data_IF_494886904298
#
_entry.id   IF_494886904298
#
_cell.length_a   1.000
_cell.length_b   1.000
_cell.length_c   1.000
_cell.angle_alpha   90.00
_cell.angle_beta   90.00
_cell.angle_gamma   90.00
#
_symmetry.space_group_name_H-M   'P 1'
#
loop_
_entity.id
_entity.type
_entity.pdbx_description
1 polymer ?
#
# COMPACT_ATOMS: atom_id res chain seq x y z
N UNK A 1 30.84 69.74 55.85
CA UNK A 1 32.10 70.36 54.73
C UNK A 1 31.60 68.93 53.71
N UNK A 2 31.50 69.57 52.82
CA UNK A 2 31.23 68.43 51.67
C UNK A 2 32.53 67.89 51.10
N UNK A 3 32.35 66.73 50.48
CA UNK A 3 33.24 66.35 49.76
C UNK A 3 32.96 64.85 49.13
N UNK A 4 32.74 64.69 47.90
CA UNK A 4 32.18 63.92 46.79
C UNK A 4 33.68 62.71 46.85
N UNK A 5 32.87 61.95 46.33
CA UNK A 5 33.96 60.91 44.88
C UNK A 5 33.36 59.52 44.70
N UNK A 6 32.39 59.86 43.85
CA UNK A 6 32.43 59.05 42.06
C UNK A 6 33.50 57.74 42.28
N UNK A 7 32.70 56.61 41.93
CA UNK A 7 33.10 56.13 40.66
C UNK A 7 33.01 54.72 40.66
N UNK A 8 32.17 54.27 39.48
CA UNK A 8 31.95 52.94 38.72
C UNK A 8 31.38 51.71 39.09
N UNK A 9 30.11 51.41 38.55
CA UNK A 9 29.64 50.75 38.36
C UNK A 9 29.62 49.85 37.17
N UNK A 10 30.63 48.75 37.51
CA UNK A 10 31.09 47.66 36.18
C UNK A 10 30.00 46.56 35.81
N UNK A 11 28.68 47.33 34.80
CA UNK A 11 28.19 46.46 33.81
C UNK A 11 29.67 45.55 33.40
N UNK A 12 29.42 43.77 34.40
CA UNK A 12 30.09 42.87 33.31
C UNK A 12 29.20 41.97 32.26
N UNK A 13 29.54 42.96 31.01
CA UNK A 13 28.28 41.83 30.08
C UNK A 13 29.30 40.64 29.38
N UNK A 14 28.63 39.69 30.18
CA UNK A 14 29.40 38.48 29.86
C UNK A 14 28.58 37.77 28.70
N UNK A 15 29.24 38.26 27.32
CA UNK A 15 28.85 37.90 26.48
C UNK A 15 29.37 36.67 26.06
N UNK A 16 28.11 35.84 26.34
CA UNK A 16 28.44 34.23 25.78
C UNK A 16 27.61 34.34 24.29
N UNK A 17 28.88 34.19 23.53
CA UNK A 17 28.25 34.00 22.13
C UNK A 17 27.85 32.34 22.10
N UNK A 18 26.95 32.13 22.12
CA UNK A 18 25.91 31.49 21.27
C UNK A 18 26.34 31.63 19.96
N UNK A 19 26.68 30.73 19.08
CA UNK A 19 27.27 30.63 17.73
C UNK A 19 25.90 29.70 17.77
N UNK A 20 24.73 31.05 17.00
CA UNK A 20 23.90 30.56 16.06
C UNK A 20 24.44 30.38 14.71
N UNK A 21 24.70 29.50 14.83
CA UNK A 21 25.29 28.22 13.67
C UNK A 21 23.61 28.59 13.07
N UNK A 22 23.30 29.54 12.07
CA UNK A 22 22.24 29.41 11.16
C UNK A 22 22.31 28.13 10.13
N UNK A 23 21.47 26.83 11.28
CA UNK A 23 21.20 25.85 9.94
C UNK A 23 20.03 26.20 9.21
N UNK A 24 20.15 26.87 8.72
CA UNK A 24 18.44 27.34 7.67
C UNK A 24 19.13 26.59 6.22
N UNK A 25 19.75 25.46 6.73
CA UNK A 25 19.73 24.46 6.09
C UNK A 25 18.64 23.78 5.44
N UNK A 26 18.21 24.05 3.88
CA UNK A 26 17.12 23.45 2.95
C UNK A 26 15.78 22.77 3.63
N UNK A 27 15.18 22.96 3.85
CA UNK A 27 13.68 22.76 4.44
C UNK A 27 12.88 22.01 3.13
N UNK A 28 14.07 21.55 2.10
CA UNK A 28 13.02 20.91 0.57
C UNK A 28 14.05 19.68 0.07
N UNK A 29 14.89 19.24 1.05
CA UNK A 29 15.73 17.65 0.22
C UNK A 29 15.54 16.43 1.71
N UNK A 30 14.82 16.40 2.49
CA UNK A 30 14.70 15.24 3.15
C UNK A 30 13.81 13.84 2.10
N UNK A 31 14.75 12.62 1.89
CA UNK A 31 14.07 11.72 1.38
C UNK A 31 14.31 10.48 2.26
N UNK A 32 13.72 9.60 1.43
CA UNK A 32 13.93 8.27 2.52
C UNK A 32 14.90 8.00 2.56
N UNK A 33 15.04 6.96 3.68
CA UNK A 33 16.35 6.12 3.95
C UNK A 33 17.51 7.57 4.12
N UNK A 34 17.41 8.63 4.18
CA UNK A 34 18.58 9.79 5.22
C UNK A 34 18.00 9.25 6.60
N UNK A 35 19.58 9.27 7.23
CA UNK A 35 19.85 9.14 8.50
C UNK A 35 19.64 10.16 9.34
N UNK A 36 18.42 10.63 10.46
CA UNK A 36 17.90 11.60 10.76
C UNK A 36 18.47 11.17 13.25
N UNK A 37 17.75 12.40 13.21
CA UNK A 37 17.87 12.32 14.62
C UNK A 37 16.45 13.08 15.19
N UNK A 38 15.67 12.17 15.41
CA UNK A 38 14.20 12.85 15.92
C UNK A 38 13.86 13.17 17.76
N UNK A 39 13.23 14.26 17.91
CA UNK A 39 13.08 14.17 19.29
C UNK A 39 11.73 14.11 19.63
N UNK A 40 11.61 12.92 20.27
CA UNK A 40 9.78 12.97 20.74
C UNK A 40 9.76 13.32 22.14
N UNK A 41 8.68 14.60 22.68
CA UNK A 41 8.61 14.81 24.18
C UNK A 41 9.27 15.20 25.01
N UNK A 42 9.80 14.27 25.82
CA UNK A 42 10.47 14.62 27.07
C UNK A 42 12.10 13.58 26.58
N UNK A 43 12.09 12.52 25.48
CA UNK A 43 12.95 11.60 25.22
C UNK A 43 14.10 12.68 24.73
N UNK A 44 15.36 11.80 24.88
CA UNK A 44 16.49 12.57 23.80
C UNK A 44 16.45 12.10 22.24
N UNK A 45 16.99 13.42 22.05
CA UNK A 45 16.97 13.00 20.14
C UNK A 45 17.38 11.26 19.58
N UNK A 46 16.77 10.94 19.24
CA UNK A 46 16.98 9.27 18.86
C UNK A 46 16.83 9.39 17.23
N UNK A 47 18.00 8.23 17.16
CA UNK A 47 18.59 7.78 15.81
C UNK A 47 17.54 7.50 14.78
N UNK A 48 17.12 7.73 13.79
CA UNK A 48 16.01 6.92 13.08
C UNK A 48 16.26 7.09 11.61
N UNK A 49 15.26 6.39 10.82
CA UNK A 49 15.51 6.64 9.31
C UNK A 49 14.38 7.45 8.81
N UNK A 50 14.35 8.07 7.43
CA UNK A 50 13.31 8.43 6.76
C UNK A 50 12.48 7.21 5.89
N UNK A 51 10.99 6.86 6.19
CA UNK A 51 10.40 6.00 5.94
C UNK A 51 9.66 6.06 4.89
N UNK A 52 9.43 5.47 3.86
CA UNK A 52 8.42 5.56 2.61
C UNK A 52 7.21 4.90 3.29
N UNK A 53 6.25 5.85 3.06
CA UNK A 53 4.38 5.94 3.33
C UNK A 53 3.76 4.32 2.92
N UNK A 54 4.52 4.39 1.65
CA UNK A 54 3.92 3.06 1.06
C UNK A 54 3.99 1.87 2.01
N UNK A 55 5.46 1.47 2.41
CA UNK A 55 5.44 0.40 3.55
C UNK A 55 4.78 0.61 5.01
N UNK A 56 4.43 1.64 5.28
CA UNK A 56 3.94 1.70 6.66
C UNK A 56 3.10 0.75 6.80
N UNK A 57 2.88 0.22 7.73
CA UNK A 57 1.89 -0.59 8.84
C UNK A 57 0.34 0.21 8.31
N UNK A 58 -0.71 -0.13 7.98
CA UNK A 58 -2.55 0.64 7.66
C UNK A 58 -2.61 1.35 9.43
N UNK A 59 -2.53 0.77 10.47
CA UNK A 59 -2.38 1.89 11.57
C UNK A 59 -1.91 2.54 11.61
N UNK A 60 -0.76 2.56 11.58
CA UNK A 60 0.46 3.61 11.57
C UNK A 60 0.72 4.44 10.47
N UNK A 61 -0.25 4.55 8.74
CA UNK A 61 -0.46 4.76 8.06
C UNK A 61 -1.80 5.63 7.79
N UNK A 62 -2.79 5.31 8.60
CA UNK A 62 -4.33 5.93 9.02
C UNK A 62 -3.94 7.10 10.30
N UNK A 63 -2.97 7.43 10.26
CA UNK A 63 -2.77 8.33 11.92
C UNK A 63 -1.53 9.48 11.02
N UNK A 64 -1.47 9.05 9.60
CA UNK A 64 -1.12 10.17 8.72
C UNK A 64 -1.65 11.65 9.39
N UNK A 65 -0.38 12.68 9.39
CA UNK A 65 -0.73 14.17 9.75
C UNK A 65 -0.28 14.69 8.30
N UNK A 66 -0.82 15.52 7.73
CA UNK A 66 -0.38 16.72 6.74
C UNK A 66 0.99 17.23 7.16
N UNK A 67 1.76 17.21 5.86
CA UNK A 67 3.63 18.15 6.11
C UNK A 67 4.29 17.23 6.70
N UNK A 68 3.63 15.84 7.27
CA UNK A 68 4.85 15.47 8.31
C UNK A 68 5.37 13.96 7.32
N UNK A 69 6.49 13.66 8.10
CA UNK A 69 7.50 12.92 7.34
C UNK A 69 7.60 11.81 8.28
N UNK A 70 7.68 10.39 7.61
CA UNK A 70 7.56 9.00 8.30
C UNK A 70 8.97 8.56 8.95
N UNK A 71 8.91 8.89 10.15
CA UNK A 71 10.40 7.84 10.90
C UNK A 71 10.50 6.57 11.12
N UNK A 72 11.42 5.51 11.09
CA UNK A 72 11.18 4.35 11.81
C UNK A 72 12.45 5.00 12.87
N UNK A 73 12.71 4.29 13.88
CA UNK A 73 13.75 4.72 15.14
C UNK A 73 14.74 3.38 15.00
N UNK A 74 15.79 3.25 15.59
CA UNK A 74 16.86 2.63 15.48
C UNK A 74 16.21 1.53 16.95
N UNK A 75 16.38 0.17 17.20
CA UNK A 75 16.17 -0.51 18.37
C UNK A 75 14.78 -0.16 18.89
N UNK A 76 14.16 0.25 17.62
CA UNK A 76 12.62 0.45 18.55
C UNK A 76 11.34 0.30 17.38
N UNK A 77 10.66 -0.89 17.72
CA UNK A 77 9.38 -0.83 15.83
C UNK A 77 8.30 0.05 16.06
N UNK A 78 8.57 1.42 16.49
CA UNK A 78 7.61 2.34 16.39
C UNK A 78 7.80 3.27 15.30
N UNK A 79 7.14 3.44 14.70
CA UNK A 79 7.07 4.74 13.58
C UNK A 79 6.78 6.27 14.03
N UNK A 80 7.39 7.28 13.57
CA UNK A 80 6.61 8.65 14.27
C UNK A 80 5.92 9.58 13.19
N UNK A 81 5.68 10.82 13.11
CA UNK A 81 5.52 11.55 12.20
C UNK A 81 5.95 12.74 12.50
N UNK A 82 7.02 13.19 12.36
CA UNK A 82 7.37 14.62 12.49
C UNK A 82 7.49 15.78 11.62
N UNK A 83 7.38 16.68 11.83
CA UNK A 83 8.03 17.90 10.68
C UNK A 83 9.51 17.98 10.15
N UNK A 84 9.33 18.14 8.79
CA UNK A 84 10.74 18.15 8.20
C UNK A 84 11.79 19.31 9.13
N UNK A 85 11.25 20.21 9.52
CA UNK A 85 12.24 21.21 10.22
C UNK A 85 12.57 21.01 11.54
N UNK A 86 11.57 20.23 12.37
CA UNK A 86 12.32 19.11 13.54
C UNK A 86 13.63 17.88 13.66
N UNK A 87 13.71 17.47 12.14
CA UNK A 87 14.57 16.63 12.35
C UNK A 87 16.34 17.16 11.91
N UNK A 88 16.70 16.94 12.36
CA UNK A 88 18.41 16.73 12.29
C UNK A 88 19.02 15.99 11.83
N UNK A 89 19.90 16.18 10.49
CA UNK A 89 20.70 14.97 9.84
C UNK A 89 21.54 14.32 11.01
N UNK A 90 21.69 12.84 10.97
CA UNK A 90 22.47 12.19 11.90
C UNK A 90 23.74 11.82 11.15
N UNK A 91 24.74 12.89 11.18
CA UNK A 91 26.21 12.44 10.24
C UNK A 91 27.03 11.71 11.38
N UNK A 92 27.51 10.44 10.29
CA UNK A 92 28.85 9.37 11.23
C UNK A 92 29.53 10.00 12.05
N UNK A 93 29.72 11.47 12.00
CA UNK A 93 30.42 12.35 12.93
C UNK A 93 30.16 12.70 14.52
N UNK A 94 28.62 12.68 14.01
CA UNK A 94 27.69 12.86 15.32
C UNK A 94 27.09 11.42 16.00
N UNK A 95 27.19 10.33 15.20
CA UNK A 95 27.46 9.05 15.85
C UNK A 95 28.51 8.47 16.44
N UNK A 96 29.19 8.71 16.32
CA UNK A 96 30.94 8.83 16.70
C UNK A 96 30.98 9.55 18.34
N UNK A 97 31.05 10.76 17.94
CA UNK A 97 30.83 11.59 18.90
C UNK A 97 29.71 11.29 20.43
N UNK A 98 28.43 11.01 19.98
CA UNK A 98 27.69 10.52 20.73
C UNK A 98 28.31 9.11 21.74
N UNK A 99 28.57 8.10 20.89
CA UNK A 99 29.11 7.08 20.97
C UNK A 99 30.65 7.51 21.90
N UNK A 100 31.33 8.02 21.38
CA UNK A 100 32.62 8.24 22.53
C UNK A 100 32.28 8.83 23.94
N UNK A 101 31.71 9.82 23.96
CA UNK A 101 30.86 10.78 25.08
C UNK A 101 30.35 9.48 25.96
N UNK A 102 29.72 8.97 25.65
CA UNK A 102 28.78 7.85 26.24
C UNK A 102 29.80 6.78 27.38
N UNK A 103 30.69 6.54 26.62
CA UNK A 103 31.39 5.52 27.35
C UNK A 103 32.42 6.11 28.57
N UNK A 104 32.49 7.44 28.65
CA UNK A 104 32.57 8.04 29.90
C UNK A 104 31.14 8.34 31.05
N UNK A 105 30.54 8.07 30.55
CA UNK A 105 29.17 8.81 31.47
C UNK A 105 27.90 7.88 32.07
N UNK A 106 27.88 6.91 32.78
CA UNK A 106 27.85 6.31 33.85
C UNK A 106 25.83 6.48 33.34
N UNK A 107 25.14 7.35 32.65
CA UNK A 107 23.95 7.24 32.86
C UNK A 107 23.30 7.98 31.26
N UNK A 108 23.68 7.12 30.76
CA UNK A 108 23.31 6.69 28.79
C UNK A 108 21.92 5.57 29.31
N UNK A 109 20.42 5.44 28.79
CA UNK A 109 19.70 4.74 28.34
C UNK A 109 20.37 3.60 27.36
N UNK A 110 20.52 2.43 27.85
CA UNK A 110 21.20 1.15 27.44
C UNK A 110 20.43 1.67 25.52
N UNK A 111 19.34 1.25 25.40
CA UNK A 111 18.36 1.05 24.39
C UNK A 111 18.62 2.55 23.62
N UNK A 112 19.47 3.65 23.84
CA UNK A 112 19.36 4.95 23.19
C UNK A 112 21.07 4.37 22.68
N UNK A 113 21.71 3.93 23.48
CA UNK A 113 23.49 3.66 23.05
C UNK A 113 23.31 2.35 22.00
N UNK A 114 22.76 1.56 21.95
CA UNK A 114 22.16 0.33 21.53
C UNK A 114 21.35 0.84 19.67
N UNK A 115 20.79 1.97 19.90
CA UNK A 115 20.22 2.40 18.93
C UNK A 115 21.40 3.33 18.13
N UNK A 116 22.39 3.88 18.74
CA UNK A 116 23.05 4.80 17.76
C UNK A 116 23.99 3.88 17.25
N UNK A 117 24.37 2.59 18.32
CA UNK A 117 25.42 0.97 17.26
C UNK A 117 24.60 0.80 16.21
N UNK A 118 23.43 0.51 16.06
CA UNK A 118 22.63 0.42 15.11
C UNK A 118 22.42 1.03 13.80
N UNK A 119 22.53 2.67 14.06
CA UNK A 119 22.74 3.55 13.27
C UNK A 119 23.85 3.23 12.54
N UNK A 120 25.01 3.09 13.38
CA UNK A 120 26.03 3.43 12.34
C UNK A 120 26.64 1.97 11.37
N UNK A 121 25.40 1.30 11.79
CA UNK A 121 25.83 -0.10 10.70
C UNK A 121 24.62 0.17 9.66
N UNK A 122 24.08 0.98 9.60
CA UNK A 122 23.17 1.19 8.54
C UNK A 122 23.75 1.19 7.30
N UNK A 123 23.67 0.22 6.30
CA UNK A 123 24.34 0.38 5.21
C UNK A 123 22.99 1.17 3.92
N UNK A 124 22.40 0.43 4.09
CA UNK A 124 21.17 1.18 3.03
C UNK A 124 19.73 0.93 3.31
N UNK A 125 18.77 1.49 2.29
CA UNK A 125 17.29 1.26 2.92
C UNK A 125 16.24 0.29 2.88
N UNK A 126 16.99 -0.95 2.14
CA UNK A 126 16.34 -2.01 1.60
C UNK A 126 16.64 -2.81 2.99
N UNK A 127 17.87 -3.30 3.13
CA UNK A 127 18.32 -4.43 4.08
C UNK A 127 17.45 -3.68 5.40
N UNK A 128 17.26 -2.60 6.12
CA UNK A 128 16.70 -1.82 6.92
C UNK A 128 15.42 -2.02 6.83
N UNK A 129 14.72 -1.60 5.61
CA UNK A 129 13.28 -2.43 5.54
C UNK A 129 13.26 -3.61 6.01
N UNK A 130 14.06 -4.60 5.23
CA UNK A 130 13.54 -5.96 4.96
C UNK A 130 13.71 -6.31 6.39
N UNK A 131 14.95 -5.97 6.96
CA UNK A 131 15.30 -6.50 8.37
C UNK A 131 13.70 -6.25 9.65
N UNK A 132 13.08 -5.27 9.38
CA UNK A 132 12.05 -4.35 10.20
C UNK A 132 10.68 -5.24 9.53
N UNK A 133 10.91 -5.71 8.40
CA UNK A 133 9.09 -6.24 8.24
C UNK A 133 9.35 -8.09 8.58
N UNK A 134 10.61 -8.42 8.80
CA UNK A 134 11.20 -9.41 9.21
C UNK A 134 10.52 -9.58 10.88
N UNK A 135 11.56 -8.59 11.63
CA UNK A 135 10.87 -7.93 12.64
C UNK A 135 9.70 -8.11 13.10
N UNK A 136 8.60 -7.50 12.20
CA UNK A 136 7.12 -7.31 12.17
C UNK A 136 6.53 -8.56 11.87
N UNK A 137 7.26 -9.55 11.60
CA UNK A 137 6.60 -10.37 10.71
C UNK A 137 5.27 -10.28 9.35
N UNK A 138 5.98 -9.59 8.72
CA UNK A 138 5.48 -8.94 8.05
C UNK A 138 5.82 -8.90 6.46
N UNK A 139 6.80 -10.16 6.02
CA UNK A 139 7.65 -10.15 5.08
C UNK A 139 6.54 -9.95 3.88
N UNK A 140 5.88 -10.72 4.07
CA UNK A 140 4.29 -10.87 2.70
C UNK A 140 4.07 -9.78 2.10
N UNK A 141 3.35 -8.61 3.08
CA UNK A 141 3.45 -7.14 2.93
C UNK A 141 4.32 -6.72 2.02
N UNK A 142 5.81 -6.84 2.45
CA UNK A 142 6.67 -6.17 1.57
C UNK A 142 6.85 -6.53 0.10
N UNK A 143 6.59 -8.23 0.03
CA UNK A 143 6.62 -8.42 -1.42
C UNK A 143 5.25 -8.41 -1.95
N UNK A 144 4.04 -8.29 -1.37
CA UNK A 144 2.98 -7.53 -1.84
C UNK A 144 3.18 -6.14 -2.44
N UNK A 145 3.49 -5.29 -1.40
CA UNK A 145 3.93 -4.22 -1.96
C UNK A 145 5.06 -4.14 -2.96
N UNK A 146 6.00 -4.52 -3.01
CA UNK A 146 6.74 -4.49 -4.69
C UNK A 146 6.04 -5.19 -5.52
N UNK A 147 5.46 -6.06 -5.56
CA UNK A 147 4.93 -6.64 -6.44
C UNK A 147 3.52 -5.59 -7.38
N UNK A 148 2.99 -4.58 -6.32
CA UNK A 148 2.01 -3.77 -6.80
C UNK A 148 2.88 -2.26 -7.25
N UNK A 149 3.50 -1.61 -6.71
CA UNK A 149 4.14 -0.86 -6.67
C UNK A 149 5.95 -0.61 -7.09
N UNK A 150 6.04 -1.70 -7.54
CA UNK A 150 7.33 -1.79 -8.07
C UNK A 150 8.72 -1.98 -7.02
N UNK A 151 9.92 -1.59 -7.34
CA UNK A 151 11.08 -2.04 -6.02
C UNK A 151 11.22 -1.24 -5.41
N UNK A 152 11.65 -1.03 -4.60
CA UNK A 152 12.08 0.19 -3.42
C UNK A 152 13.05 1.10 -4.01
N UNK A 153 12.87 2.24 -4.45
CA UNK A 153 13.95 2.87 -4.65
C UNK A 153 14.37 3.88 -3.38
N UNK A 154 15.73 4.17 -3.16
CA UNK A 154 16.67 4.83 -2.22
C UNK A 154 16.42 5.84 -2.58
N UNK A 155 15.75 6.66 -1.84
CA UNK A 155 16.19 8.43 -1.77
C UNK A 155 14.88 8.90 -2.75
N UNK A 156 13.65 8.20 -2.83
CA UNK A 156 12.22 8.84 -3.11
C UNK A 156 11.49 9.74 -2.05
N UNK A 157 10.76 10.43 -2.78
CA UNK A 157 9.93 11.52 -1.99
C UNK A 157 9.25 11.03 -0.64
N UNK A 158 9.69 11.57 0.53
CA UNK A 158 9.20 10.84 1.71
C UNK A 158 7.57 11.23 1.65
N UNK A 159 6.54 12.06 0.65
CA UNK A 159 5.56 12.49 0.67
C UNK A 159 4.48 11.46 -0.28
N UNK A 160 5.30 10.89 -0.84
CA UNK A 160 4.47 10.09 -1.97
C UNK A 160 3.85 8.87 -0.87
N UNK A 161 2.28 8.91 -1.55
CA UNK A 161 1.28 8.36 -0.67
C UNK A 161 0.88 6.61 -1.30
N UNK A 162 0.09 5.90 -1.16
CA UNK A 162 -0.23 4.87 -1.41
C UNK A 162 -1.23 5.34 -2.92
N UNK A 163 -1.60 5.89 -2.48
CA UNK A 163 -2.77 6.65 -3.25
C UNK A 163 -2.17 6.95 -4.53
N UNK A 164 -1.10 7.71 -4.71
CA UNK A 164 -0.45 8.65 -5.59
C UNK A 164 0.34 7.31 -6.38
N UNK A 165 0.93 6.21 -6.05
CA UNK A 165 1.12 5.37 -6.75
C UNK A 165 0.01 4.41 -7.73
N UNK A 166 -1.06 4.11 -7.20
CA UNK A 166 -1.73 3.06 -7.81
C UNK A 166 -3.05 4.84 -8.71
N UNK A 167 -2.99 5.78 -8.88
CA UNK A 167 -2.65 6.73 -9.67
C UNK A 167 -2.66 6.61 -11.50
N UNK A 168 -1.23 6.63 -10.90
CA UNK A 168 -0.28 6.48 -12.13
C UNK A 168 -0.65 5.23 -13.11
N UNK A 169 -0.86 4.16 -12.55
CA UNK A 169 -1.10 3.06 -13.17
C UNK A 169 -2.22 3.00 -14.10
N UNK A 170 -3.23 3.87 -13.83
CA UNK A 170 -4.50 4.04 -14.37
C UNK A 170 -4.41 4.61 -15.53
N UNK A 171 -3.90 6.41 -15.32
CA UNK A 171 -3.77 7.01 -16.62
C UNK A 171 -3.05 6.91 -17.97
N UNK A 172 -2.11 5.76 -17.68
CA UNK A 172 -1.14 5.20 -18.68
C UNK A 172 -1.70 3.94 -19.78
N UNK A 173 -3.30 3.63 -19.34
CA UNK A 173 -3.85 2.64 -20.46
C UNK A 173 -5.38 3.14 -21.05
N UNK A 174 -5.77 4.39 -21.02
CA UNK A 174 -6.70 4.94 -21.22
C UNK A 174 -6.57 6.20 -22.97
N UNK A 175 -5.49 5.89 -23.13
CA UNK A 175 -4.99 6.99 -24.54
C UNK A 175 -5.16 6.41 -25.76
N UNK A 176 -6.69 5.38 -26.20
CA UNK A 176 -7.12 5.37 -27.23
C UNK A 176 -8.01 6.03 -28.25
N UNK A 177 -7.82 6.98 -28.73
CA UNK A 177 -8.60 7.79 -29.89
C UNK A 177 -9.90 7.56 -29.54
N UNK A 178 -10.29 8.68 -29.59
CA UNK A 178 -12.02 9.19 -29.82
C UNK A 178 -11.96 10.65 -30.35
N UNK A 179 -11.58 10.01 -32.00
CA UNK A 179 -11.34 11.19 -32.92
C UNK A 179 -13.06 11.04 -33.22
N UNK A 180 -13.93 11.76 -33.02
CA UNK A 180 -15.57 11.69 -32.91
C UNK A 180 -15.88 12.89 -33.53
N UNK A 181 -16.24 13.27 -34.68
CA UNK A 181 -16.85 14.26 -35.34
C UNK A 181 -17.73 14.82 -34.04
N UNK A 182 -18.09 16.57 -33.32
CA UNK A 182 -19.01 16.73 -33.62
C UNK A 182 -19.20 18.19 -34.50
N UNK A 183 -19.99 18.19 -35.43
CA UNK A 183 -20.68 18.65 -36.12
C UNK A 183 -21.77 19.77 -35.08
N UNK A 184 -21.78 20.96 -35.16
CA UNK A 184 -22.33 22.30 -34.11
C UNK A 184 -23.24 22.92 -35.58
N UNK A 185 -24.12 22.66 -35.31
CA UNK A 185 -25.10 23.51 -35.81
C UNK A 185 -26.04 23.89 -35.30
N UNK A 186 -26.61 25.37 -34.33
CA UNK A 186 -27.33 25.75 -33.39
C UNK A 186 -29.00 25.19 -33.60
N UNK A 187 -29.57 25.60 -32.64
CA UNK A 187 -30.28 27.10 -32.75
C UNK A 187 -31.16 27.06 -31.03
N UNK A 188 -31.30 28.16 -30.60
CA UNK A 188 -32.31 28.56 -29.32
C UNK A 188 -33.14 27.79 -29.30
N UNK A 189 -33.82 27.87 -28.34
CA UNK A 189 -35.49 28.82 -27.92
C UNK A 189 -35.61 28.13 -26.47
N UNK A 190 -35.85 29.57 -25.65
CA UNK A 190 -36.25 29.27 -24.27
C UNK A 190 -37.69 28.80 -24.35
N UNK A 191 -37.85 28.78 -22.97
CA UNK A 191 -39.24 27.64 -22.49
C UNK A 191 -38.78 27.35 -20.65
N UNK A 192 -39.62 28.30 -19.76
CA UNK A 192 -39.63 28.74 -18.27
C UNK A 192 -41.10 27.68 -18.49
N UNK A 193 -41.55 26.83 -17.66
CA UNK A 193 -42.13 26.82 -16.63
C UNK A 193 -42.31 25.45 -15.79
N UNK A 194 -42.35 25.54 -14.27
CA UNK A 194 -42.91 25.15 -13.32
C UNK A 194 -43.63 23.10 -13.20
N UNK A 195 -43.12 23.10 -11.73
CA UNK A 195 -44.31 22.30 -10.80
C UNK A 195 -44.45 21.01 -11.30
N UNK A 196 -44.04 20.24 -9.91
CA UNK A 196 -44.62 19.48 -8.80
C UNK A 196 -45.19 17.92 -9.45
N UNK A 197 -44.67 17.23 -8.96
CA UNK A 197 -45.33 15.97 -8.04
C UNK A 197 -46.33 15.24 -8.63
N UNK A 198 -46.53 13.56 -8.38
CA UNK A 198 -47.26 12.94 -7.24
C UNK A 198 -46.70 11.62 -8.00
N UNK A 199 -46.80 10.74 -7.11
CA UNK A 199 -47.18 9.22 -6.91
C UNK A 199 -48.83 8.76 -7.12
N UNK A 200 -48.75 7.86 -8.30
CA UNK A 200 -50.05 6.98 -7.54
C UNK A 200 -49.58 5.81 -9.08
N UNK A 201 -49.33 4.45 -8.24
CA UNK A 201 -50.27 3.58 -8.04
C UNK A 201 -51.01 3.02 -8.59
N UNK A 202 -50.51 1.38 -9.44
CA UNK A 202 -51.21 0.14 -8.92
C UNK A 202 -52.87 0.14 -9.87
N UNK A 203 -52.88 -0.25 -10.82
CA UNK A 203 -53.96 -1.86 -10.86
C UNK A 203 -53.57 -2.50 -11.94
N UNK A 204 -53.97 -3.92 -11.16
CA UNK A 204 -54.35 -5.16 -11.72
C UNK A 204 -54.99 -5.65 -13.12
N UNK A 205 -55.21 -6.75 -13.89
CA UNK A 205 -56.03 -7.65 -14.05
C UNK A 205 -56.22 -7.18 -15.64
N UNK A 206 -56.05 -7.75 -16.71
CA UNK A 206 -57.27 -8.88 -16.83
C UNK A 206 -56.72 -9.89 -18.12
N UNK A 207 -56.89 -11.08 -17.96
CA UNK A 207 -56.92 -12.13 -18.91
C UNK A 207 -57.71 -11.95 -20.38
N UNK A 208 -56.82 -12.43 -21.49
CA UNK A 208 -57.42 -12.65 -22.73
C UNK A 208 -56.68 -13.76 -23.46
N UNK A 209 -57.14 -14.85 -23.20
CA UNK A 209 -57.08 -16.10 -24.58
C UNK A 209 -57.51 -15.95 -25.70
N UNK A 210 -56.83 -15.66 -26.94
CA UNK A 210 -57.26 -16.37 -27.97
C UNK A 210 -56.01 -16.12 -29.02
N UNK A 211 -56.02 -17.06 -30.07
CA UNK A 211 -55.43 -18.21 -30.51
C UNK A 211 -54.93 -17.99 -31.98
N UNK A 212 -54.15 -17.74 -32.37
CA UNK A 212 -53.16 -18.54 -34.09
C UNK A 212 -52.41 -17.28 -34.71
N UNK A 213 -51.82 -17.49 -35.29
CA UNK A 213 -50.74 -17.42 -36.73
C UNK A 213 -49.42 -16.98 -35.84
N UNK A 214 -48.39 -17.94 -35.44
CA UNK A 214 -47.54 -18.41 -36.38
C UNK A 214 -46.62 -17.09 -37.68
N UNK A 215 -45.94 -16.71 -37.30
CA UNK A 215 -44.83 -15.96 -37.70
C UNK A 215 -43.45 -15.85 -36.82
N UNK A 216 -42.31 -16.55 -37.51
CA UNK A 216 -41.18 -16.70 -37.49
C UNK A 216 -40.37 -15.30 -37.50
N UNK A 217 -40.30 -14.64 -36.23
CA UNK A 217 -39.76 -13.72 -35.95
C UNK A 217 -38.04 -14.42 -34.92
N UNK A 218 -36.90 -14.80 -35.67
CA UNK A 218 -35.62 -14.91 -34.91
C UNK A 218 -35.73 -14.66 -33.35
N UNK A 219 -35.27 -15.66 -32.46
CA UNK A 219 -34.47 -15.81 -31.17
C UNK A 219 -34.05 -14.92 -31.07
N UNK A 220 -33.63 -13.85 -31.52
CA UNK A 220 -32.66 -13.01 -30.36
C UNK A 220 -31.63 -14.15 -29.85
N UNK A 221 -30.64 -14.65 -29.66
CA UNK A 221 -29.60 -15.27 -28.64
C UNK A 221 -28.80 -14.09 -28.31
N UNK A 222 -29.52 -14.06 -26.78
CA UNK A 222 -29.02 -12.93 -26.61
C UNK A 222 -27.60 -13.53 -26.25
N UNK A 223 -26.72 -12.98 -27.14
CA UNK A 223 -25.18 -13.37 -26.64
C UNK A 223 -25.15 -12.79 -25.23
N UNK A 224 -24.76 -13.60 -24.23
CA UNK A 224 -23.84 -13.28 -23.42
C UNK A 224 -22.45 -12.42 -23.51
N UNK A 225 -22.57 -11.47 -23.85
CA UNK A 225 -21.47 -10.54 -24.22
C UNK A 225 -20.56 -11.35 -22.86
N UNK A 226 -19.61 -11.84 -23.41
CA UNK A 226 -17.88 -11.96 -22.76
C UNK A 226 -18.18 -11.05 -21.32
N UNK A 227 -18.32 -11.34 -20.00
CA UNK A 227 -17.94 -10.93 -19.46
C UNK A 227 -16.62 -9.80 -19.43
N UNK A 228 -16.63 -8.59 -19.40
CA UNK A 228 -15.87 -7.99 -19.45
C UNK A 228 -14.69 -7.85 -18.66
N UNK A 229 -13.19 -8.27 -18.84
CA UNK A 229 -11.95 -8.67 -18.51
C UNK A 229 -11.62 -8.37 -17.01
N UNK A 230 -11.88 -6.87 -16.62
CA UNK A 230 -12.38 -6.17 -15.69
C UNK A 230 -13.67 -6.57 -14.51
N UNK A 231 -14.41 -7.30 -15.09
CA UNK A 231 -15.18 -7.77 -14.30
C UNK A 231 -14.81 -9.23 -13.46
N UNK A 232 -14.35 -9.81 -14.32
CA UNK A 232 -14.21 -11.44 -13.88
C UNK A 232 -12.83 -10.97 -13.00
N UNK A 233 -11.64 -10.39 -13.25
CA UNK A 233 -10.65 -10.24 -12.30
C UNK A 233 -11.22 -9.76 -10.98
N UNK A 234 -12.44 -8.82 -10.87
CA UNK A 234 -13.33 -8.64 -9.15
C UNK A 234 -13.87 -9.57 -9.41
N UNK A 235 -14.36 -10.75 -9.72
CA UNK A 235 -15.18 -11.65 -9.15
C UNK A 235 -13.91 -12.75 -8.28
N UNK A 236 -12.90 -12.69 -9.42
CA UNK A 236 -11.72 -13.72 -9.11
C UNK A 236 -11.15 -13.63 -7.88
N UNK A 237 -11.69 -12.18 -7.81
CA UNK A 237 -10.87 -11.12 -6.16
C UNK A 237 -11.85 -11.25 -5.45
N UNK A 238 -13.10 -11.58 -5.43
CA UNK A 238 -14.07 -11.01 -4.58
C UNK A 238 -13.92 -13.14 -3.89
N UNK A 239 -13.52 -14.01 -4.73
CA UNK A 239 -13.22 -15.50 -4.26
C UNK A 239 -12.33 -15.47 -3.66
N UNK A 240 -11.42 -14.92 -4.31
CA UNK A 240 -10.16 -14.75 -3.09
C UNK A 240 -10.21 -14.35 -1.53
N UNK A 241 -11.32 -12.94 -1.69
CA UNK A 241 -11.50 -12.72 -0.13
C UNK A 241 -12.25 -13.35 0.27
N UNK A 242 -13.17 -14.25 -0.09
CA UNK A 242 -14.00 -15.04 0.72
C UNK A 242 -13.17 -15.91 1.12
N UNK A 243 -12.56 -17.18 0.31
CA UNK A 243 -11.92 -18.10 0.88
C UNK A 243 -11.11 -17.74 1.77
N UNK A 244 -10.27 -16.49 1.71
CA UNK A 244 -9.09 -16.07 2.45
C UNK A 244 -9.73 -15.63 3.93
N UNK A 245 -10.94 -14.96 3.88
CA UNK A 245 -11.93 -14.89 5.27
C UNK A 245 -12.28 -15.86 5.67
N UNK A 246 -12.87 -17.11 5.21
CA UNK A 246 -13.44 -18.08 5.90
C UNK A 246 -12.61 -18.94 6.23
N UNK A 247 -11.33 -19.08 5.68
CA UNK A 247 -10.64 -20.55 5.82
C UNK A 247 -8.96 -19.92 6.12
N UNK A 248 -8.62 -18.67 6.31
CA UNK A 248 -7.12 -18.36 6.46
C UNK A 248 -6.91 -17.28 8.02
N UNK A 249 -7.84 -16.15 7.55
CA UNK A 249 -7.50 -15.39 8.45
C UNK A 249 -8.40 -15.08 9.52
N UNK A 250 -8.71 -15.95 10.45
CA UNK A 250 -9.35 -16.13 11.17
C UNK A 250 -8.61 -16.70 12.75
N UNK A 251 -9.03 -15.76 13.99
CA UNK A 251 -8.77 -16.38 15.20
C UNK A 251 -9.21 -17.29 15.59
N UNK A 252 -10.76 -17.34 15.27
CA UNK A 252 -11.58 -18.97 15.52
C UNK A 252 -11.67 -19.71 14.79
N UNK A 253 -12.04 -21.06 14.54
CA UNK A 253 -12.53 -22.01 13.98
C UNK A 253 -13.66 -21.74 12.97
N UNK A 254 -13.74 -22.33 11.50
CA UNK A 254 -14.27 -21.28 10.44
C UNK A 254 -16.10 -22.31 10.55
N UNK A 255 -16.62 -21.51 10.87
CA UNK A 255 -18.26 -21.75 10.87
C UNK A 255 -18.69 -22.99 9.72
N UNK A 256 -19.61 -23.36 9.95
CA UNK A 256 -20.00 -24.34 9.06
C UNK A 256 -20.52 -23.74 7.63
N UNK A 257 -21.45 -22.56 8.17
CA UNK A 257 -21.94 -21.99 6.63
C UNK A 257 -20.62 -21.36 5.81
N UNK A 258 -19.53 -21.11 6.83
CA UNK A 258 -18.46 -20.54 6.11
C UNK A 258 -17.47 -21.45 5.53
N UNK A 259 -17.50 -23.07 5.79
CA UNK A 259 -16.90 -24.25 5.06
C UNK A 259 -18.02 -24.43 3.98
N UNK A 260 -18.75 -24.63 4.47
CA UNK A 260 -20.14 -24.26 2.64
C UNK A 260 -19.81 -23.33 1.68
N UNK A 261 -20.04 -22.00 1.94
CA UNK A 261 -19.78 -21.09 1.08
C UNK A 261 -18.08 -21.46 0.38
N UNK A 262 -16.92 -21.70 1.35
CA UNK A 262 -15.54 -22.04 0.47
C UNK A 262 -15.88 -23.34 -0.38
N UNK A 263 -16.63 -24.03 -0.41
CA UNK A 263 -16.67 -25.48 -1.02
C UNK A 263 -17.19 -24.79 -2.33
N UNK A 264 -18.42 -23.98 -2.25
CA UNK A 264 -19.52 -23.60 -3.02
C UNK A 264 -18.18 -22.46 -4.38
N UNK A 265 -17.57 -21.88 -3.70
CA UNK A 265 -16.91 -20.46 -4.55
C UNK A 265 -15.25 -22.02 -5.14
N UNK A 266 -15.06 -22.95 -4.61
CA UNK A 266 -14.18 -23.54 -5.12
C UNK A 266 -14.69 -24.41 -6.03
N UNK A 267 -15.63 -25.48 -5.95
CA UNK A 267 -16.26 -25.58 -7.23
C UNK A 267 -16.69 -24.78 -8.15
N UNK A 268 -17.14 -23.58 -8.09
CA UNK A 268 -17.29 -22.34 -9.39
C UNK A 268 -16.32 -22.27 -9.70
N UNK A 269 -14.88 -22.26 -9.24
CA UNK A 269 -13.71 -21.87 -9.79
C UNK A 269 -13.40 -23.34 -10.54
N UNK A 270 -13.47 -24.72 -10.20
CA UNK A 270 -13.25 -25.93 -10.36
C UNK A 270 -14.28 -26.09 -11.92
N UNK A 271 -15.73 -25.52 -11.76
CA UNK A 271 -16.91 -25.53 -13.01
C UNK A 271 -16.49 -24.76 -14.17
N UNK A 272 -15.45 -23.33 -13.89
CA UNK A 272 -14.76 -22.64 -14.88
C UNK A 272 -13.75 -22.77 -15.48
N UNK A 273 -13.05 -23.59 -15.43
CA UNK A 273 -11.70 -24.13 -15.34
C UNK A 273 -11.45 -24.06 -17.13
N UNK A 274 -12.19 -25.08 -17.91
CA UNK A 274 -12.20 -25.00 -19.00
C UNK A 274 -13.35 -24.15 -19.98
N UNK A 275 -13.39 -22.70 -19.53
CA UNK A 275 -14.69 -21.57 -19.89
C UNK A 275 -13.75 -21.36 -21.46
N UNK A 276 -14.82 -20.72 -22.49
CA UNK A 276 -14.04 -20.43 -23.40
C UNK A 276 -14.91 -19.25 -23.73
N UNK A 277 -14.02 -17.77 -23.79
CA UNK A 277 -12.36 -17.40 -23.51
C UNK A 277 -12.30 -18.24 -22.02
N UNK A 278 -10.90 -18.30 -21.56
CA UNK A 278 -10.77 -18.82 -19.71
C UNK A 278 -11.45 -17.56 -19.40
N UNK A 279 -11.97 -18.03 -17.78
CA UNK A 279 -12.52 -17.27 -16.79
C UNK A 279 -10.93 -16.90 -15.98
N UNK A 280 -10.26 -17.90 -15.87
CA UNK A 280 -9.05 -17.75 -15.35
C UNK A 280 -7.90 -17.40 -16.33
N UNK A 281 -7.75 -16.30 -16.66
CA UNK A 281 -6.55 -16.23 -17.39
C UNK A 281 -5.06 -15.54 -16.95
N UNK A 282 -4.21 -15.55 -17.26
CA UNK A 282 -2.78 -15.06 -16.54
C UNK A 282 -2.98 -13.82 -16.21
N UNK A 283 -3.81 -12.90 -16.45
CA UNK A 283 -3.68 -11.48 -15.98
C UNK A 283 -4.50 -11.53 -14.78
N UNK A 284 -5.74 -12.20 -14.41
CA UNK A 284 -6.92 -12.33 -13.31
C UNK A 284 -5.75 -13.31 -12.23
N UNK A 285 -5.18 -14.42 -12.85
CA UNK A 285 -4.17 -14.68 -11.94
C UNK A 285 -3.27 -14.17 -11.11
N UNK A 286 -2.49 -13.08 -12.02
CA UNK A 286 -1.38 -12.05 -11.88
C UNK A 286 -1.83 -11.21 -10.74
N UNK A 287 -3.42 -10.88 -11.04
CA UNK A 287 -3.66 -10.03 -10.08
C UNK A 287 -3.75 -10.27 -8.67
N UNK A 288 -4.74 -11.07 -9.19
CA UNK A 288 -5.88 -11.63 -7.78
C UNK A 288 -4.69 -12.26 -6.89
N UNK A 289 -3.69 -13.11 -7.50
CA UNK A 289 -2.66 -14.17 -6.91
C UNK A 289 -3.87 -15.51 -6.17
N UNK A 290 -5.22 -15.28 -6.63
CA UNK A 290 -5.40 -16.71 -6.43
C UNK A 290 -4.61 -18.43 -6.37
N UNK A 291 -3.87 -18.36 -7.46
CA UNK A 291 -3.33 -19.77 -7.21
C UNK A 291 -2.24 -20.03 -5.80
N UNK A 292 -1.88 -18.60 -4.96
CA UNK A 292 -1.24 -18.58 -4.16
C UNK A 292 -1.70 -19.01 -2.70
N UNK A 293 -3.17 -18.61 -3.21
CA UNK A 293 -4.18 -18.55 -1.52
C UNK A 293 -4.39 -20.05 -2.05
N UNK A 294 -4.48 -20.91 -2.84
CA UNK A 294 -4.91 -22.40 -3.27
C UNK A 294 -3.85 -22.86 -2.71
N UNK A 295 -2.63 -23.10 -3.05
CA UNK A 295 -0.88 -23.47 -2.53
C UNK A 295 -0.99 -22.91 -0.75
N UNK A 296 -1.54 -22.29 -0.06
CA UNK A 296 -1.31 -21.97 1.25
C UNK A 296 -2.58 -23.17 1.99
N UNK A 297 -3.79 -22.98 1.19
CA UNK A 297 -4.70 -23.79 1.84
C UNK A 297 -4.14 -25.53 1.64
N UNK A 298 -3.66 -25.99 0.45
CA UNK A 298 -3.44 -26.94 0.28
C UNK A 298 -2.28 -27.31 0.94
N UNK A 299 -0.80 -26.75 1.68
CA UNK A 299 0.32 -26.23 2.79
C UNK A 299 -0.66 -26.51 4.25
N UNK A 300 -1.79 -26.23 4.38
CA UNK A 300 -2.33 -26.44 6.12
C UNK A 300 -2.96 -27.45 5.92
N UNK A 301 -2.74 -28.50 6.82
CA UNK A 301 -2.65 -29.87 7.48
C UNK A 301 -4.54 -29.81 7.95
N UNK A 302 -4.84 -28.66 8.59
CA UNK A 302 -6.55 -28.40 9.27
C UNK A 302 -7.14 -28.15 8.18
N UNK A 303 -6.80 -27.75 7.13
CA UNK A 303 -7.78 -27.76 5.88
C UNK A 303 -7.64 -28.97 4.42
N UNK A 304 -7.38 -30.17 4.98
CA UNK A 304 -7.11 -31.38 4.73
C UNK A 304 -8.88 -31.30 3.66
N UNK A 305 -10.02 -31.31 4.12
CA UNK A 305 -11.17 -31.57 3.04
C UNK A 305 -10.92 -30.57 1.80
N UNK A 306 -10.62 -29.68 1.78
CA UNK A 306 -10.11 -28.54 0.75
C UNK A 306 -9.26 -29.05 -0.40
N UNK A 307 -8.24 -29.96 -0.13
CA UNK A 307 -6.87 -30.41 -0.68
C UNK A 307 -6.88 -30.48 -1.76
N UNK A 308 -7.96 -31.79 -1.96
CA UNK A 308 -8.00 -32.15 -3.38
C UNK A 308 -8.42 -31.15 -4.40
N UNK A 309 -9.21 -30.71 -4.28
CA UNK A 309 -10.04 -29.55 -5.39
C UNK A 309 -8.97 -28.34 -5.54
N UNK A 310 -8.05 -28.43 -4.66
CA UNK A 310 -7.12 -27.15 -4.83
C UNK A 310 -5.97 -27.61 -5.54
N UNK A 311 -5.56 -28.93 -5.57
CA UNK A 311 -4.94 -29.33 -5.85
C UNK A 311 -4.85 -29.82 -7.54
N UNK A 312 -6.03 -29.98 -7.78
CA UNK A 312 -6.82 -30.41 -9.16
C UNK A 312 -6.58 -28.84 -10.18
N UNK A 313 -7.35 -27.90 -9.16
CA UNK A 313 -7.20 -26.11 -9.52
C UNK A 313 -5.79 -25.94 -9.92
N UNK A 314 -5.13 -26.03 -8.76
CA UNK A 314 -3.70 -25.44 -9.45
C UNK A 314 -2.82 -26.84 -10.27
N UNK A 315 -3.06 -27.85 -10.34
CA UNK A 315 -2.60 -28.92 -11.75
C UNK A 315 -3.24 -28.07 -13.40
N UNK A 316 -4.06 -27.57 -13.14
CA UNK A 316 -4.81 -27.20 -14.58
C UNK A 316 -4.60 -25.80 -14.53
N UNK A 317 -4.06 -25.36 -13.67
CA UNK A 317 -3.35 -23.75 -13.64
C UNK A 317 -1.50 -23.92 -13.75
N UNK A 318 -0.86 -25.34 -13.32
CA UNK A 318 0.42 -25.23 -13.92
C UNK A 318 1.03 -24.64 -14.96
N UNK A 319 0.90 -24.65 -16.10
CA UNK A 319 1.34 -23.53 -17.03
C UNK A 319 1.56 -21.94 -16.52
N UNK A 320 0.37 -21.85 -16.62
CA UNK A 320 0.22 -20.32 -15.74
C UNK A 320 0.97 -20.06 -14.67
N UNK A 321 0.74 -20.86 -14.07
CA UNK A 321 1.97 -20.45 -12.64
C UNK A 321 3.32 -20.68 -13.01
N UNK A 322 3.61 -21.59 -14.18
CA UNK A 322 5.32 -21.55 -14.46
C UNK A 322 5.31 -20.11 -15.31
N UNK A 323 4.64 -19.59 -16.22
CA UNK A 323 4.97 -18.73 -16.78
C UNK A 323 4.99 -17.89 -15.68
N UNK A 324 4.21 -16.99 -15.01
CA UNK A 324 4.15 -16.24 -13.95
C UNK A 324 5.15 -16.12 -13.51
N UNK A 325 5.80 -17.31 -12.33
CA UNK A 325 7.30 -17.71 -12.14
C UNK A 325 8.72 -17.09 -13.00
N UNK A 326 8.36 -17.30 -13.98
CA UNK A 326 9.36 -16.63 -15.18
C UNK A 326 9.48 -15.11 -15.37
N UNK A 327 8.42 -15.01 -15.42
CA UNK A 327 8.37 -13.40 -15.73
C UNK A 327 8.51 -12.69 -14.23
N UNK A 328 8.65 -13.03 -13.25
CA UNK A 328 9.19 -12.28 -11.82
C UNK A 328 10.72 -12.88 -12.18
N UNK A 329 10.87 -14.28 -12.30
CA UNK A 329 12.48 -13.95 -12.47
C UNK A 329 13.10 -12.90 -13.59
N UNK A 330 12.58 -12.94 -14.57
CA UNK A 330 12.63 -11.65 -15.45
C UNK A 330 13.09 -10.46 -15.00
N UNK A 331 12.00 -9.92 -14.52
CA UNK A 331 11.61 -8.93 -13.67
C UNK A 331 13.30 -8.70 -12.89
N UNK A 332 12.90 -9.37 -11.85
CA UNK A 332 14.12 -9.35 -11.01
C UNK A 332 15.74 -9.55 -11.88
N UNK A 333 15.43 -9.77 -13.27
CA UNK A 333 17.19 -9.76 -13.44
C UNK A 333 17.30 -8.65 -14.53
N UNK A 334 16.12 -7.68 -14.74
CA UNK A 334 15.86 -6.45 -15.38
C UNK A 334 16.52 -5.36 -14.29
N UNK A 335 16.21 -5.43 -13.37
CA UNK A 335 16.41 -4.15 -12.18
C UNK A 335 17.56 -4.69 -11.54
N UNK A 336 18.03 -5.65 -11.37
CA UNK A 336 19.42 -5.90 -11.45
C UNK A 336 20.48 -5.27 -12.52
N UNK A 337 19.87 -5.44 -13.48
CA UNK A 337 20.82 -4.90 -14.94
C UNK A 337 20.45 -3.09 -15.03
N UNK A 338 19.78 -2.68 -14.55
CA UNK A 338 19.60 -1.26 -14.22
C UNK A 338 20.40 -0.53 -13.97
N UNK A 339 20.67 -1.49 -12.46
CA UNK A 339 21.56 -1.05 -11.45
C UNK A 339 23.42 -1.21 -11.43
N UNK A 340 23.76 -1.45 -12.33
CA UNK A 340 25.25 -1.59 -12.99
C UNK A 340 25.19 -0.86 -14.46
#
# INVERSE_FOLDING_TARGET
>A
MTSHKDKRAKHNSNNNSHANVNVNANINSWKTGDLVLCKVGSFPPWPAVIFPQRFLRNDVYKKKKPERIAVSFFNDPTYYWEFPHKLTALTPKLIDSTLKNNSNANSMNDALFIAYKEAKKYIDLESFITAKFIQEDRLNDYSDEIDLNGPLINGEDPFITKEMLTEKQNDSSNSYNDNDKFDNKGEEDGGEFSTKNRNSRLKLDHNGIANIKSKTTTTKKRSHSKLDISRQTEIASLFRRRIQANLIQRDEPPTIEGIEESHKLLNKIYENLDTEPPFFDLNTLRKTKLHKLLRVIVNNYKLEEFHQICKDILAHWATMIIQLKKEREEAKKIGKKTIL
#
